data_IF_010049515318
#
_entry.id   IF_010049515318
#
_cell.length_a   1.000
_cell.length_b   1.000
_cell.length_c   1.000
_cell.angle_alpha   90.00
_cell.angle_beta   90.00
_cell.angle_gamma   90.00
#
_symmetry.space_group_name_H-M   'P 1'
#
loop_
_entity.id
_entity.type
_entity.pdbx_description
1 polymer ?
#
# COMPACT_ATOMS: atom_id res chain seq x y z
N UNK A 1 13.20 31.21 -11.67
CA UNK A 1 13.38 31.80 -10.17
C UNK A 1 14.60 32.74 -9.84
N UNK A 2 15.67 31.86 -8.96
CA UNK A 2 17.01 32.33 -8.61
C UNK A 2 17.54 32.85 -9.27
N UNK A 3 17.85 32.81 -10.67
CA UNK A 3 18.41 33.73 -11.44
C UNK A 3 17.85 34.98 -11.89
N UNK A 4 16.40 34.97 -12.15
CA UNK A 4 15.88 36.72 -12.11
C UNK A 4 15.64 36.74 -11.11
N UNK A 5 16.27 36.37 -9.35
CA UNK A 5 16.66 37.37 -8.58
C UNK A 5 18.30 37.96 -8.80
N UNK A 6 18.93 37.45 -8.46
CA UNK A 6 20.79 37.33 -9.46
C UNK A 6 20.39 38.95 -10.68
N UNK A 7 19.46 38.83 -11.34
CA UNK A 7 19.63 39.82 -12.11
C UNK A 7 18.68 41.16 -11.87
N UNK A 8 18.10 40.80 -10.57
CA UNK A 8 17.27 41.74 -9.73
C UNK A 8 18.22 42.70 -9.29
N UNK A 9 19.33 41.94 -8.35
CA UNK A 9 20.37 42.41 -7.15
C UNK A 9 21.69 43.03 -7.97
N UNK A 10 21.61 42.50 -9.50
CA UNK A 10 22.43 43.02 -10.28
C UNK A 10 21.97 44.61 -10.52
N UNK A 11 20.89 44.71 -11.02
CA UNK A 11 20.68 45.76 -11.62
C UNK A 11 20.58 46.68 -10.46
N UNK A 12 19.69 46.43 -9.57
CA UNK A 12 19.78 47.38 -8.38
C UNK A 12 21.20 48.13 -7.80
N UNK A 13 22.39 47.16 -7.18
CA UNK A 13 23.33 47.90 -7.41
C UNK A 13 23.96 48.68 -8.10
N UNK A 14 23.76 48.33 -9.58
CA UNK A 14 24.16 49.34 -10.37
C UNK A 14 23.65 50.38 -10.75
N UNK A 15 22.51 50.44 -10.62
CA UNK A 15 21.39 51.84 -9.74
C UNK A 15 22.12 52.51 -8.38
N UNK A 16 22.57 51.70 -7.49
CA UNK A 16 22.82 52.36 -6.54
C UNK A 16 24.26 52.26 -6.66
N UNK A 17 25.33 52.48 -7.46
CA UNK A 17 26.41 52.86 -8.00
C UNK A 17 26.21 53.82 -8.94
N UNK A 18 25.13 54.14 -9.91
CA UNK A 18 25.41 55.10 -10.48
C UNK A 18 24.79 56.40 -9.82
N UNK A 19 24.19 56.23 -8.88
CA UNK A 19 23.50 57.31 -7.80
C UNK A 19 24.93 57.77 -6.71
N UNK A 20 25.92 57.05 -6.84
CA UNK A 20 26.39 57.59 -5.93
C UNK A 20 27.62 58.49 -5.91
N UNK A 21 27.82 59.96 -5.28
CA UNK A 21 28.22 60.65 -5.61
C UNK A 21 29.87 61.08 -5.30
N UNK A 22 30.29 59.92 -4.70
CA UNK A 22 32.17 60.01 -4.26
C UNK A 22 31.87 58.46 -4.06
N UNK A 23 33.58 58.41 -3.68
CA UNK A 23 34.38 57.63 -3.76
C UNK A 23 34.03 55.90 -2.93
N UNK A 24 33.41 57.17 -2.20
CA UNK A 24 33.20 55.97 -0.25
C UNK A 24 31.51 54.82 -0.82
N UNK A 25 30.65 55.99 -1.61
CA UNK A 25 29.17 56.16 -1.88
C UNK A 25 29.73 54.90 -2.74
N UNK A 26 30.69 54.82 -4.01
CA UNK A 26 30.98 53.87 -4.86
C UNK A 26 31.04 52.17 -4.26
N UNK A 27 32.11 52.86 -3.28
CA UNK A 27 32.62 51.40 -2.68
C UNK A 27 31.58 50.66 -1.95
N UNK A 28 31.20 51.61 -1.24
CA UNK A 28 29.57 51.14 -0.20
C UNK A 28 28.90 50.28 -1.52
N UNK A 29 28.52 50.87 -2.09
CA UNK A 29 27.25 50.72 -2.80
C UNK A 29 27.83 48.49 -3.78
N UNK A 30 29.61 48.96 -4.02
CA UNK A 30 29.78 48.13 -4.94
C UNK A 30 29.55 46.57 -4.14
N UNK A 31 30.31 47.12 -2.43
CA UNK A 31 30.35 45.84 -1.11
C UNK A 31 28.76 45.08 -0.67
N UNK A 32 28.05 45.97 -0.67
CA UNK A 32 26.16 45.60 -0.20
C UNK A 32 25.79 45.26 -1.32
N UNK A 33 26.04 45.18 -2.73
CA UNK A 33 25.13 44.61 -3.96
C UNK A 33 26.32 43.35 -4.18
N UNK A 34 27.50 43.21 -3.78
CA UNK A 34 28.06 41.95 -4.34
C UNK A 34 27.29 40.80 -3.00
N UNK A 35 27.15 41.75 -1.74
CA UNK A 35 26.64 40.94 -0.74
C UNK A 35 25.33 40.63 -0.99
N UNK A 36 24.20 41.19 -1.32
CA UNK A 36 22.97 40.99 -2.09
C UNK A 36 23.09 39.64 -3.19
N UNK A 37 23.71 39.91 -4.28
CA UNK A 37 24.15 38.82 -5.42
C UNK A 37 24.44 37.42 -4.69
N UNK A 38 25.68 37.48 -3.32
CA UNK A 38 26.14 36.12 -2.93
C UNK A 38 24.77 35.77 -2.20
N UNK A 39 23.70 36.66 -1.34
CA UNK A 39 22.82 35.89 -0.74
C UNK A 39 21.57 35.10 -1.74
N UNK A 40 21.54 35.22 -2.77
CA UNK A 40 20.62 34.83 -3.78
C UNK A 40 20.68 33.46 -3.94
N UNK A 41 20.03 32.89 -3.14
CA UNK A 41 19.74 31.18 -3.04
C UNK A 41 18.80 30.71 -3.58
N UNK A 42 18.51 29.64 -4.06
CA UNK A 42 17.71 28.82 -5.25
C UNK A 42 16.81 28.34 -3.64
N UNK A 43 15.22 28.48 -4.18
CA UNK A 43 14.08 28.03 -3.15
C UNK A 43 14.00 26.45 -3.77
N UNK A 44 14.67 25.67 -2.86
CA UNK A 44 14.43 24.03 -3.27
C UNK A 44 13.32 23.60 -2.57
N UNK A 45 11.99 23.21 -2.52
CA UNK A 45 10.85 23.18 -2.27
C UNK A 45 10.47 21.92 -2.71
N UNK A 46 10.08 22.13 -4.27
CA UNK A 46 9.30 21.35 -5.09
C UNK A 46 9.28 19.60 -5.32
N UNK A 47 10.58 19.72 -5.26
CA UNK A 47 10.82 17.93 -4.50
C UNK A 47 11.01 17.33 -3.29
N UNK A 48 10.92 17.62 -2.52
CA UNK A 48 10.27 17.90 -0.94
C UNK A 48 9.16 17.66 -1.01
N UNK A 49 8.15 18.99 -1.03
CA UNK A 49 6.60 18.45 -1.17
C UNK A 49 6.02 17.87 -1.97
N UNK A 50 6.85 17.38 -3.04
CA UNK A 50 6.14 15.78 -4.14
C UNK A 50 6.60 14.84 -2.88
N UNK A 51 7.66 14.65 -2.24
CA UNK A 51 8.46 13.17 -1.78
C UNK A 51 7.13 13.43 -0.63
N UNK A 52 6.91 14.43 0.40
CA UNK A 52 5.66 14.77 1.04
C UNK A 52 4.05 13.94 0.84
N UNK A 53 4.29 14.44 -0.53
CA UNK A 53 2.61 14.02 -1.11
C UNK A 53 2.79 12.34 -1.52
N UNK A 54 3.88 11.51 -1.46
CA UNK A 54 4.23 10.53 -1.72
C UNK A 54 4.11 9.81 -0.48
N UNK A 55 4.93 10.28 0.81
CA UNK A 55 4.51 9.49 2.28
C UNK A 55 3.17 9.57 2.12
N UNK A 56 2.44 10.52 2.33
CA UNK A 56 0.75 10.99 2.34
C UNK A 56 0.39 10.11 2.33
N UNK A 57 0.63 9.75 1.20
CA UNK A 57 -0.44 8.84 0.08
C UNK A 57 -0.42 7.03 -0.08
N UNK A 58 1.48 6.96 0.99
CA UNK A 58 1.24 5.80 1.18
C UNK A 58 0.89 5.30 2.30
N UNK A 59 0.84 6.01 3.71
CA UNK A 59 0.45 6.03 4.57
C UNK A 59 -1.12 5.94 5.01
N UNK A 60 -2.08 6.60 3.74
CA UNK A 60 -3.46 6.76 3.90
C UNK A 60 -3.92 4.99 3.24
N UNK A 61 -2.96 4.26 2.19
CA UNK A 61 -3.12 3.56 1.32
C UNK A 61 -2.71 2.35 2.59
N UNK A 62 -1.69 2.34 3.06
CA UNK A 62 -1.46 1.09 4.21
C UNK A 62 -2.34 0.89 5.39
N UNK A 63 -2.88 2.40 5.42
CA UNK A 63 -4.18 2.11 6.16
C UNK A 63 -5.80 1.47 5.77
N UNK A 64 -5.97 1.75 4.56
CA UNK A 64 -6.65 1.44 3.36
C UNK A 64 -6.36 -0.08 3.58
N UNK A 65 -5.50 -0.80 3.10
CA UNK A 65 -4.58 -2.20 2.36
C UNK A 65 -5.49 -2.71 4.51
N UNK A 66 -5.22 -2.01 5.54
CA UNK A 66 -5.18 -2.77 6.79
C UNK A 66 -6.46 -3.40 7.53
N UNK A 67 -7.60 -2.16 6.94
CA UNK A 67 -8.97 -2.44 7.12
C UNK A 67 -10.00 -2.77 5.74
N UNK A 68 -9.02 -4.07 5.03
CA UNK A 68 -9.40 -4.89 3.70
C UNK A 68 -9.98 -6.63 4.40
N UNK A 69 -11.56 -6.60 3.80
CA UNK A 69 -12.20 -7.51 4.95
C UNK A 69 -11.69 -9.00 4.08
N UNK A 70 -11.63 -9.97 5.11
CA UNK A 70 -11.41 -11.16 4.60
C UNK A 70 -9.83 -10.95 4.37
N UNK A 71 -9.24 -10.20 4.26
CA UNK A 71 -7.47 -10.51 3.91
C UNK A 71 -6.74 -11.24 5.38
N UNK A 72 -5.88 -11.72 5.14
CA UNK A 72 -4.96 -12.24 7.11
C UNK A 72 -3.91 -11.27 6.19
N UNK A 73 -3.33 -11.40 7.56
CA UNK A 73 -1.73 -10.48 8.07
C UNK A 73 -0.97 -10.31 7.06
N UNK A 74 -0.62 -11.80 6.58
CA UNK A 74 0.20 -11.79 5.41
C UNK A 74 -0.09 -11.23 4.17
N UNK A 75 -1.53 -11.53 3.83
CA UNK A 75 -1.40 -10.86 2.58
C UNK A 75 -1.50 -9.41 2.72
N UNK A 76 -2.31 -8.78 3.82
CA UNK A 76 -1.80 -7.09 4.05
C UNK A 76 -0.51 -6.85 4.24
N UNK A 77 0.79 -7.52 4.67
CA UNK A 77 2.10 -7.50 4.72
C UNK A 77 2.35 -7.81 3.61
N UNK A 78 2.03 -8.21 2.34
CA UNK A 78 2.67 -8.25 1.19
C UNK A 78 1.98 -7.03 0.49
N UNK A 79 0.78 -6.65 0.45
CA UNK A 79 0.51 -5.49 -0.10
C UNK A 79 1.07 -4.21 0.28
N UNK A 80 1.22 -4.32 1.53
CA UNK A 80 2.08 -2.98 2.38
C UNK A 80 3.57 -3.01 1.70
N UNK A 81 4.40 -4.38 1.50
CA UNK A 81 5.58 -3.99 0.86
C UNK A 81 5.66 -3.53 -0.25
N UNK A 82 4.48 -3.48 -1.08
CA UNK A 82 4.26 -2.84 -2.69
C UNK A 82 3.95 -1.52 -2.26
N UNK A 83 3.44 -0.98 -1.22
CA UNK A 83 3.37 0.21 -0.91
C UNK A 83 5.05 1.04 -1.19
N UNK A 84 5.41 0.15 -0.14
CA UNK A 84 7.09 0.43 -0.16
C UNK A 84 7.87 0.70 -1.43
N UNK A 85 7.73 -0.40 -1.93
CA UNK A 85 8.28 -0.34 -3.39
C UNK A 85 8.14 0.54 -3.91
N UNK A 86 6.52 0.77 -3.91
CA UNK A 86 6.31 2.40 -4.91
C UNK A 86 7.03 3.20 -4.57
N UNK A 87 6.81 3.89 -3.13
CA UNK A 87 7.34 4.81 -2.36
C UNK A 87 8.80 4.80 -2.96
N UNK A 88 9.60 4.19 -2.98
CA UNK A 88 11.10 3.67 -3.41
C UNK A 88 10.97 4.09 -4.73
N UNK A 89 10.31 3.96 -5.86
CA UNK A 89 10.22 4.24 -6.96
C UNK A 89 9.83 5.26 -7.10
N UNK A 90 8.75 6.15 -6.98
CA UNK A 90 8.56 7.56 -6.87
C UNK A 90 9.06 8.50 -6.30
N UNK A 91 9.98 8.20 -5.23
CA UNK A 91 10.97 9.63 -4.71
C UNK A 91 12.26 8.96 -5.65
N UNK A 92 12.41 8.21 -6.08
CA UNK A 92 13.66 8.14 -6.94
C UNK A 92 13.49 8.60 -8.08
N UNK A 93 12.22 8.18 -8.95
CA UNK A 93 11.68 9.79 -10.37
C UNK A 93 11.81 10.52 -9.73
N UNK A 94 11.54 11.32 -8.62
CA UNK A 94 11.68 12.56 -8.35
C UNK A 94 12.43 13.13 -7.91
N UNK A 95 13.34 12.53 -7.50
CA UNK A 95 15.23 12.77 -7.29
C UNK A 95 15.75 12.93 -8.69
N UNK A 96 15.17 12.39 -10.07
CA UNK A 96 16.21 12.15 -10.96
C UNK A 96 15.37 13.33 -11.81
N UNK A 97 14.28 13.84 -11.62
CA UNK A 97 13.71 15.15 -12.27
C UNK A 97 14.37 16.16 -12.33
N UNK A 98 14.54 16.64 -13.35
CA UNK A 98 15.50 18.19 -14.00
C UNK A 98 14.83 19.22 -13.93
N UNK A 99 13.46 19.20 -13.70
CA UNK A 99 12.56 20.40 -14.07
C UNK A 99 10.75 20.08 -13.37
N UNK A 100 10.07 20.99 -12.96
CA UNK A 100 8.94 20.96 -12.58
C UNK A 100 7.70 19.97 -12.67
N UNK A 101 7.94 20.00 -13.90
CA UNK A 101 7.19 19.21 -14.81
C UNK A 101 7.34 17.68 -15.05
N UNK A 102 8.58 17.59 -14.87
CA UNK A 102 9.22 16.22 -14.88
C UNK A 102 8.88 16.02 -13.12
N UNK A 103 9.13 16.61 -11.54
CA UNK A 103 8.68 16.52 -10.57
C UNK A 103 7.52 15.81 -10.19
N UNK A 104 6.06 16.72 -11.56
CA UNK A 104 4.75 17.19 -10.83
C UNK A 104 4.24 15.38 -12.15
N UNK A 105 4.96 15.46 -13.27
CA UNK A 105 4.90 14.07 -13.75
C UNK A 105 5.06 12.44 -12.47
N UNK A 106 6.92 12.42 -12.14
CA UNK A 106 7.20 11.60 -11.36
C UNK A 106 6.25 11.31 -10.69
N UNK A 107 5.61 12.38 -9.51
CA UNK A 107 4.52 12.49 -8.33
C UNK A 107 3.63 11.65 -8.93
N UNK A 108 2.37 12.44 -9.98
CA UNK A 108 1.58 11.87 -10.24
C UNK A 108 1.56 10.17 -10.38
N UNK A 109 2.49 9.88 -11.70
CA UNK A 109 2.82 8.61 -11.76
C UNK A 109 2.83 8.02 -10.48
N UNK A 110 3.60 8.29 -9.19
CA UNK A 110 3.70 7.67 -8.54
C UNK A 110 2.48 7.70 -6.92
N UNK A 111 1.73 8.30 -7.15
CA UNK A 111 0.47 8.78 -6.41
C UNK A 111 -0.32 7.27 -7.35
N UNK A 112 -0.66 7.76 -8.37
CA UNK A 112 -1.35 6.69 -9.36
C UNK A 112 -0.73 5.17 -9.01
N UNK A 113 0.58 4.70 -8.92
CA UNK A 113 1.05 3.54 -8.91
C UNK A 113 0.25 3.07 -6.98
N UNK A 114 0.99 3.80 -5.99
CA UNK A 114 0.31 3.64 -5.03
C UNK A 114 -0.96 3.24 -4.82
N UNK A 115 -2.19 4.22 -5.03
CA UNK A 115 -3.41 4.03 -5.36
C UNK A 115 -4.17 2.77 -5.73
N UNK A 116 -3.22 2.46 -6.78
CA UNK A 116 -3.67 1.01 -7.57
C UNK A 116 -3.53 0.09 -7.11
N UNK A 117 -2.35 -0.50 -5.63
CA UNK A 117 -2.26 -2.10 -4.88
C UNK A 117 -3.58 -1.91 -4.40
N UNK A 118 -3.78 -3.15 -4.21
CA UNK A 118 -5.17 -3.72 -3.53
C UNK A 118 -4.20 -5.38 -3.06
N UNK A 119 -4.32 -5.70 -1.23
CA UNK A 119 -4.22 -7.43 -1.23
C UNK A 119 -4.53 -8.10 -2.22
N UNK A 120 -4.09 -9.29 -2.44
CA UNK A 120 -4.35 -9.97 -2.91
C UNK A 120 -5.16 -11.13 -2.06
N UNK A 121 -6.35 -11.10 -2.10
CA UNK A 121 -7.39 -11.95 -0.79
C UNK A 121 -7.48 -13.32 -1.33
N UNK A 122 -7.33 -14.46 -1.04
CA UNK A 122 -7.06 -15.59 -1.47
C UNK A 122 -7.60 -16.70 -0.75
N UNK A 123 -6.78 -16.70 0.26
CA UNK A 123 -5.97 -17.74 1.40
C UNK A 123 -7.09 -18.06 1.79
N UNK A 124 -8.01 -17.18 2.42
CA UNK A 124 -9.71 -18.00 3.30
C UNK A 124 -10.65 -18.57 2.02
N UNK A 125 -10.45 -18.08 0.58
CA UNK A 125 -11.28 -18.56 -0.15
C UNK A 125 -10.74 -19.68 -0.51
N UNK A 126 -10.04 -20.22 -0.94
CA UNK A 126 -9.09 -21.71 -1.07
C UNK A 126 -9.21 -22.25 0.27
N UNK A 127 -9.16 -21.98 1.25
CA UNK A 127 -9.55 -22.74 2.67
C UNK A 127 -10.95 -23.09 2.14
N UNK A 128 -12.15 -22.13 2.34
CA UNK A 128 -13.45 -22.79 2.44
C UNK A 128 -14.08 -23.40 1.11
N UNK A 129 -13.30 -23.82 -0.15
CA UNK A 129 -13.07 -24.33 -1.12
C UNK A 129 -12.76 -25.77 -1.06
N UNK A 130 -11.59 -25.87 -0.05
CA UNK A 130 -11.62 -27.08 0.64
C UNK A 130 -12.22 -27.89 1.34
N UNK A 131 -12.98 -27.13 2.26
CA UNK A 131 -13.98 -27.55 3.31
C UNK A 131 -15.15 -28.10 2.20
N UNK A 132 -15.44 -27.43 0.87
CA UNK A 132 -16.74 -27.77 0.55
C UNK A 132 -16.73 -28.83 -0.28
N UNK A 133 -15.10 -29.13 -1.07
CA UNK A 133 -14.81 -30.73 -1.70
C UNK A 133 -14.65 -31.75 -0.63
N UNK A 134 -14.22 -31.30 0.47
CA UNK A 134 -14.35 -32.65 1.47
C UNK A 134 -15.38 -33.01 1.91
N UNK A 135 -16.41 -32.17 2.03
CA UNK A 135 -18.03 -32.21 2.05
C UNK A 135 -18.82 -33.16 1.10
N UNK A 136 -18.47 -32.75 -0.33
CA UNK A 136 -18.97 -33.32 -1.47
C UNK A 136 -18.75 -34.86 -1.32
N UNK A 137 -16.91 -34.92 -1.26
CA UNK A 137 -16.82 -36.46 -0.67
C UNK A 137 -17.04 -37.29 0.18
N UNK A 138 -17.35 -36.62 1.48
CA UNK A 138 -17.83 -37.22 2.43
C UNK A 138 -19.45 -37.59 2.31
N UNK A 139 -20.19 -36.50 1.56
CA UNK A 139 -21.34 -37.20 1.78
C UNK A 139 -21.30 -38.43 0.28
N UNK A 140 -20.47 -38.49 -0.70
CA UNK A 140 -20.85 -39.29 -1.55
C UNK A 140 -20.57 -40.47 -0.80
N UNK A 141 -19.33 -40.70 0.05
CA UNK A 141 -18.86 -41.64 0.84
C UNK A 141 -20.12 -42.32 1.47
N UNK A 142 -20.99 -41.01 2.20
CA UNK A 142 -22.22 -41.34 3.09
C UNK A 142 -23.27 -42.40 1.84
N UNK A 143 -23.38 -41.86 1.53
CA UNK A 143 -24.81 -42.34 -0.07
C UNK A 143 -24.12 -43.53 -0.02
N UNK A 144 -22.89 -44.44 -0.61
CA UNK A 144 -22.19 -45.46 -0.65
C UNK A 144 -22.52 -46.57 0.53
N UNK A 145 -22.32 -46.32 1.87
CA UNK A 145 -22.72 -46.46 2.98
C UNK A 145 -23.44 -48.32 3.47
N UNK A 146 -23.09 -49.40 3.23
CA UNK A 146 -23.74 -50.31 3.08
C UNK A 146 -24.45 -50.41 4.34
N UNK A 147 -25.93 -51.00 4.46
CA UNK A 147 -26.81 -51.40 5.40
C UNK A 147 -27.10 -50.12 6.40
N UNK A 148 -26.82 -48.87 5.84
CA UNK A 148 -27.37 -47.78 6.70
C UNK A 148 -28.54 -47.68 5.72
N UNK A 149 -29.86 -46.85 6.70
CA UNK A 149 -30.89 -46.13 6.05
C UNK A 149 -30.68 -45.18 5.76
N UNK A 150 -31.52 -44.69 4.72
CA UNK A 150 -31.76 -43.29 4.60
C UNK A 150 -31.87 -42.45 5.69
N UNK A 151 -32.77 -42.58 6.56
CA UNK A 151 -32.60 -41.51 7.58
C UNK A 151 -31.15 -41.60 8.18
N UNK A 152 -30.31 -42.38 8.48
CA UNK A 152 -29.31 -42.53 8.49
C UNK A 152 -28.55 -42.02 8.09
N UNK A 153 -28.09 -41.82 6.57
CA UNK A 153 -27.22 -41.03 5.60
C UNK A 153 -27.76 -39.54 5.55
N UNK A 154 -29.09 -39.49 6.00
CA UNK A 154 -29.62 -38.17 6.10
C UNK A 154 -29.06 -37.38 7.37
N UNK A 155 -29.40 -38.00 8.15
CA UNK A 155 -28.61 -37.67 9.69
C UNK A 155 -27.07 -37.54 9.50
N UNK A 156 -26.26 -38.39 8.72
CA UNK A 156 -25.38 -38.52 8.85
C UNK A 156 -24.77 -36.65 7.90
N UNK A 157 -25.25 -36.94 6.61
CA UNK A 157 -25.32 -35.58 5.72
C UNK A 157 -25.60 -34.09 6.44
N UNK A 158 -26.34 -34.48 7.55
CA UNK A 158 -26.62 -33.13 8.26
C UNK A 158 -25.82 -32.78 8.74
N UNK A 159 -25.10 -33.71 9.72
CA UNK A 159 -23.61 -33.35 10.31
C UNK A 159 -22.49 -33.17 9.69
N UNK A 160 -22.34 -33.64 8.47
CA UNK A 160 -21.10 -33.42 7.48
C UNK A 160 -21.73 -31.49 7.57
N UNK A 161 -23.13 -30.90 7.07
CA UNK A 161 -23.43 -29.66 7.14
C UNK A 161 -23.47 -28.70 7.91
N UNK A 162 -23.01 -29.12 9.20
CA UNK A 162 -23.01 -28.60 10.22
C UNK A 162 -21.57 -28.44 10.73
N UNK A 163 -20.69 -29.87 10.57
CA UNK A 163 -18.88 -29.44 10.08
C UNK A 163 -18.80 -28.44 9.47
N UNK A 164 -18.87 -28.44 8.09
CA UNK A 164 -18.86 -26.87 7.23
C UNK A 164 -18.98 -26.22 7.43
N UNK A 165 -20.49 -25.44 8.25
CA UNK A 165 -20.85 -24.53 8.57
C UNK A 165 -19.20 -24.09 9.98
N UNK A 166 -19.21 -25.03 10.57
CA UNK A 166 -18.54 -24.30 11.79
C UNK A 166 -16.86 -24.34 11.17
N UNK A 167 -16.57 -25.15 10.16
CA UNK A 167 -15.40 -24.64 9.63
C UNK A 167 -14.76 -23.47 9.17
N UNK A 168 -16.24 -23.52 8.28
CA UNK A 168 -16.23 -21.58 7.36
C UNK A 168 -16.07 -20.69 8.37
N UNK A 169 -17.02 -20.99 9.59
CA UNK A 169 -16.94 -19.73 10.41
C UNK A 169 -15.73 -19.41 11.42
N UNK A 170 -14.79 -20.77 11.68
CA UNK A 170 -13.12 -20.60 12.24
C UNK A 170 -12.15 -20.14 11.20
N UNK A 171 -12.59 -20.47 9.99
CA UNK A 171 -11.73 -19.96 8.83
C UNK A 171 -12.14 -18.44 8.59
N UNK A 172 -13.20 -18.09 8.79
CA UNK A 172 -13.78 -16.20 8.47
C UNK A 172 -13.24 -15.65 10.38
N UNK A 173 -12.66 -16.06 10.94
CA UNK A 173 -12.46 -15.74 11.90
C UNK A 173 -11.02 -15.45 12.16
N UNK A 174 -10.39 -16.55 11.71
CA UNK A 174 -8.74 -16.43 11.60
C UNK A 174 -8.03 -14.97 11.01
N UNK A 175 -6.66 -14.63 11.22
CA UNK A 175 -6.42 -13.52 11.25
C UNK A 175 -4.91 -13.49 10.16
N UNK A 176 -4.57 -15.11 10.45
CA UNK A 176 -3.21 -14.87 10.04
C UNK A 176 -3.42 -16.25 8.84
N UNK A 177 -2.45 -16.56 8.62
CA UNK A 177 -2.16 -17.99 7.07
C UNK A 177 -2.28 -19.19 8.06
N UNK A 178 -1.84 -19.26 9.42
CA UNK A 178 -1.37 -20.55 10.23
C UNK A 178 -3.11 -20.48 10.74
N UNK A 179 -3.31 -19.55 11.19
CA UNK A 179 -4.95 -19.91 12.01
C UNK A 179 -6.03 -20.66 10.88
N UNK A 180 -5.86 -20.07 9.39
CA UNK A 180 -6.50 -20.22 8.46
C UNK A 180 -6.66 -21.72 8.17
N UNK A 181 -5.09 -22.44 8.02
CA UNK A 181 -4.78 -23.33 7.68
C UNK A 181 -5.11 -24.49 8.91
N UNK A 182 -5.24 -23.91 10.00
CA UNK A 182 -5.05 -24.97 11.18
C UNK A 182 -6.87 -24.79 11.31
N UNK A 183 -7.84 -23.84 11.17
CA UNK A 183 -9.46 -23.66 11.03
C UNK A 183 -9.43 -24.81 9.45
N UNK A 184 -8.98 -25.04 8.90
CA UNK A 184 -9.37 -25.94 7.38
C UNK A 184 -8.89 -27.09 7.85
N UNK A 185 -7.94 -27.79 8.09
CA UNK A 185 -7.44 -29.04 8.77
C UNK A 185 -8.49 -29.95 9.81
N UNK A 186 -8.87 -29.05 10.74
CA UNK A 186 -9.40 -29.02 11.64
C UNK A 186 -10.96 -29.53 11.33
N UNK A 187 -11.28 -28.61 10.10
CA UNK A 187 -12.79 -28.78 9.72
C UNK A 187 -12.84 -29.99 8.66
N UNK A 188 -11.45 -30.22 7.90
CA UNK A 188 -11.48 -31.41 7.03
C UNK A 188 -11.19 -32.33 7.69
N UNK A 189 -10.92 -32.92 8.63
CA UNK A 189 -11.06 -33.88 9.89
C UNK A 189 -12.10 -34.16 10.45
N UNK A 190 -13.28 -33.33 11.15
CA UNK A 190 -14.48 -32.52 11.69
C UNK A 190 -15.19 -33.78 10.55
N UNK A 191 -15.70 -33.32 9.26
CA UNK A 191 -15.99 -33.77 7.89
C UNK A 191 -15.23 -35.28 7.88
N UNK A 192 -14.32 -35.57 7.59
CA UNK A 192 -14.25 -37.04 7.38
C UNK A 192 -14.35 -38.02 8.62
N UNK A 193 -14.29 -37.44 9.45
CA UNK A 193 -14.95 -38.20 10.95
C UNK A 193 -16.44 -38.85 11.13
N UNK A 194 -17.29 -37.85 10.29
CA UNK A 194 -18.30 -38.25 10.42
C UNK A 194 -18.94 -39.38 9.59
N UNK A 195 -19.67 -40.41 10.12
CA UNK A 195 -20.43 -41.29 10.04
C UNK A 195 -21.63 -41.83 9.92
N UNK A 196 -22.44 -42.70 9.66
CA UNK A 196 -24.32 -43.08 9.39
C UNK A 196 -24.07 -44.00 11.17
N UNK A 197 -24.88 -43.30 11.90
CA UNK A 197 -25.10 -44.72 12.78
C UNK A 197 -26.57 -44.60 13.04
#
# INVERSE_FOLDING_TARGET
AAKAKVDEAVNNAKASIDQATNNNGVDTAKSEGSDAINHVQPVVVKKDEAKTAIDKAAEAKKAEIDQTPNATDEEKIAAKAKVDEAVTTAKNAIDQATNNAGVDTAKSNGLDSINNIQPTVVKKDEAKTAIDKAAEAKKAEIDQTPNATDEEKAAAKAKVDEAVTTAKNAIDQATNNNGVDTAKTNGVDAINNVQPT
#
